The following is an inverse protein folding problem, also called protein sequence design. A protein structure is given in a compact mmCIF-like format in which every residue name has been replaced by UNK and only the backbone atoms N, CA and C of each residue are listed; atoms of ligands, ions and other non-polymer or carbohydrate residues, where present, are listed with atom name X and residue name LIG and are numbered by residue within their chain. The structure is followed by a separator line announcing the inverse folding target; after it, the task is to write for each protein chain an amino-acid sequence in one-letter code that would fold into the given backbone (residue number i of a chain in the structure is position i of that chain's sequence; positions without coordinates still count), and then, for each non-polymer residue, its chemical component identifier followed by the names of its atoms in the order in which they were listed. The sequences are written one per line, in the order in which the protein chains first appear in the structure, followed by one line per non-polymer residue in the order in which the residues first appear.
data_IF_097018960320
#
_entry.id   IF_097018960320
#
_cell.length_a   1.000
_cell.length_b   1.000
_cell.length_c   1.000
_cell.angle_alpha   90.00
_cell.angle_beta   90.00
_cell.angle_gamma   90.00
#
_symmetry.space_group_name_H-M   'P 1'
#
loop_
_entity.id
_entity.type
_entity.pdbx_description
1 polymer ?
#
# COMPACT_ATOMS: atom_id res chain seq x y z
N UNK A 1 -18.36 -7.87 6.46
CA UNK A 1 -18.20 -6.97 7.46
C UNK A 1 -17.12 -6.10 7.41
N UNK A 2 -17.09 -4.64 6.74
CA UNK A 2 -15.64 -4.31 6.26
C UNK A 2 -14.65 -4.00 8.02
N UNK A 3 -13.84 -4.27 7.89
CA UNK A 3 -12.58 -3.80 9.01
C UNK A 3 -12.18 -2.22 8.73
N UNK A 4 -13.12 -1.61 9.57
CA UNK A 4 -12.75 0.02 9.94
C UNK A 4 -11.14 -0.01 10.14
N UNK A 5 -10.12 0.06 9.20
CA UNK A 5 -9.05 0.14 9.27
C UNK A 5 -8.74 1.58 9.96
N UNK A 6 -8.51 2.22 10.79
CA UNK A 6 -7.84 3.62 11.64
C UNK A 6 -6.48 3.31 11.36
N UNK A 7 -5.91 4.25 10.91
CA UNK A 7 -4.34 4.91 10.58
C UNK A 7 -3.81 4.98 11.85
N UNK A 8 -2.29 4.61 12.33
CA UNK A 8 -1.90 4.82 13.44
C UNK A 8 -1.67 6.36 13.95
N UNK A 9 -2.42 6.73 15.19
CA UNK A 9 -2.29 8.85 15.17
C UNK A 9 -0.66 9.22 15.17
N UNK A 10 -0.97 9.24 13.72
CA UNK A 10 0.09 10.98 13.66
C UNK A 10 -0.35 11.62 14.52
N UNK A 11 0.35 11.78 15.55
CA UNK A 11 0.34 13.32 16.56
C UNK A 11 0.91 14.24 15.46
N UNK A 12 0.40 15.21 14.78
CA UNK A 12 0.70 16.01 14.27
C UNK A 12 1.24 15.83 12.61
N UNK A 13 0.41 15.79 11.70
CA UNK A 13 0.69 16.04 10.15
C UNK A 13 -0.28 17.34 9.56
N UNK A 14 0.07 18.24 9.29
CA UNK A 14 -0.59 19.49 9.22
C UNK A 14 -0.48 19.74 7.73
N UNK A 15 -1.58 20.22 7.13
CA UNK A 15 -1.69 20.40 5.41
C UNK A 15 -0.42 21.48 4.87
N UNK A 16 -0.16 21.12 3.76
CA UNK A 16 1.28 21.75 3.31
C UNK A 16 2.50 22.01 2.99
N UNK A 17 3.38 21.28 2.33
CA UNK A 17 4.48 21.40 2.09
C UNK A 17 5.64 19.57 1.99
N UNK A 18 5.70 19.22 1.32
CA UNK A 18 5.85 17.87 0.66
C UNK A 18 7.54 18.02 1.68
N UNK A 19 7.77 17.02 2.65
CA UNK A 19 9.01 16.64 3.70
C UNK A 19 9.29 15.40 3.53
N UNK A 20 10.06 14.85 2.86
CA UNK A 20 10.89 13.69 3.05
C UNK A 20 11.43 13.14 3.87
N UNK A 21 10.82 11.85 4.08
CA UNK A 21 10.38 11.50 5.50
C UNK A 21 11.73 10.83 6.08
N UNK A 22 13.40 11.04 5.61
CA UNK A 22 14.45 11.27 5.95
C UNK A 22 14.58 11.81 7.09
N UNK A 23 14.11 12.90 7.19
CA UNK A 23 14.24 14.00 8.32
C UNK A 23 13.92 12.86 9.89
N UNK A 24 15.47 13.11 10.11
CA UNK A 24 15.59 12.26 11.87
C UNK A 24 14.79 12.97 12.60
N UNK A 25 13.06 13.43 12.95
CA UNK A 25 12.48 13.50 13.64
C UNK A 25 12.86 12.59 15.00
N UNK A 26 12.30 12.79 16.51
CA UNK A 26 12.26 12.30 17.51
C UNK A 26 11.02 10.61 17.25
N UNK A 27 11.68 9.63 17.17
CA UNK A 27 10.93 8.51 16.93
C UNK A 27 12.16 6.62 16.54
N UNK A 28 11.14 6.06 16.16
CA UNK A 28 12.04 4.96 15.49
C UNK A 28 11.55 4.65 13.78
N UNK A 29 12.31 4.41 13.05
CA UNK A 29 11.69 3.79 11.92
C UNK A 29 10.15 2.95 11.91
N UNK A 30 9.83 2.43 12.75
CA UNK A 30 8.54 1.66 12.77
C UNK A 30 7.37 2.93 13.28
N UNK A 31 7.67 4.14 14.06
CA UNK A 31 6.96 4.98 14.17
C UNK A 31 6.41 6.11 12.68
N UNK A 32 7.23 6.29 12.12
CA UNK A 32 7.13 6.43 10.70
C UNK A 32 6.19 5.59 9.48
N UNK A 33 5.97 4.88 10.07
CA UNK A 33 4.99 3.76 8.69
C UNK A 33 3.61 3.86 9.45
N UNK A 34 3.08 4.39 8.39
CA UNK A 34 1.31 4.48 8.34
C UNK A 34 0.54 3.23 8.30
N UNK A 35 1.42 2.52 7.30
CA UNK A 35 0.18 1.25 7.26
C UNK A 35 1.61 -0.16 6.66
N UNK A 36 1.39 -1.18 7.63
CA UNK A 36 2.04 -2.59 7.23
C UNK A 36 1.11 -3.57 6.23
N UNK A 37 1.86 -3.76 5.25
CA UNK A 37 0.86 -4.74 4.59
C UNK A 37 1.61 -6.00 4.52
N UNK A 38 1.73 -6.98 5.57
CA UNK A 38 2.87 -8.57 5.13
C UNK A 38 2.40 -9.20 3.89
N UNK A 39 3.07 -10.10 3.88
CA UNK A 39 2.93 -11.98 3.04
C UNK A 39 1.56 -11.84 3.53
N UNK A 40 0.42 -12.60 2.87
CA UNK A 40 -0.51 -12.57 3.07
C UNK A 40 -0.87 -14.62 3.54
N UNK A 41 0.57 -15.12 4.23
CA UNK A 41 0.62 -16.73 4.33
C UNK A 41 -0.74 -17.46 5.45
N UNK A 42 -0.62 -16.67 6.47
CA UNK A 42 -1.19 -17.05 7.73
C UNK A 42 -1.63 -15.71 8.80
N UNK A 43 -2.83 -15.40 8.22
CA UNK A 43 -3.38 -14.13 9.87
C UNK A 43 -2.72 -14.09 10.70
N UNK A 44 -2.58 -15.56 11.35
CA UNK A 44 -2.68 -15.61 13.24
C UNK A 44 -0.88 -15.90 13.25
N UNK A 45 -0.51 -15.91 12.54
CA UNK A 45 0.74 -16.26 12.59
C UNK A 45 1.53 -15.06 12.36
N UNK A 46 0.66 -14.06 11.40
CA UNK A 46 1.53 -12.90 11.40
C UNK A 46 1.06 -11.48 12.44
N UNK A 47 0.18 -11.38 12.99
CA UNK A 47 -0.49 -11.16 14.05
C UNK A 47 0.87 -10.94 15.39
N UNK A 48 1.11 -12.65 15.84
CA UNK A 48 0.97 -13.33 16.90
C UNK A 48 2.87 -12.88 16.68
N UNK A 49 3.23 -12.72 15.28
CA UNK A 49 5.08 -11.87 15.41
C UNK A 49 4.78 -10.69 15.62
N UNK A 50 3.86 -10.09 15.24
CA UNK A 50 3.34 -8.49 14.98
C UNK A 50 3.33 -8.06 16.45
N UNK A 51 2.87 -8.24 17.42
CA UNK A 51 2.49 -8.08 18.94
C UNK A 51 3.58 -7.84 19.53
N UNK A 52 4.58 -9.59 19.36
CA UNK A 52 5.28 -9.93 19.92
C UNK A 52 6.94 -8.48 19.82
N UNK A 53 6.40 -8.20 18.63
CA UNK A 53 7.06 -6.84 17.77
C UNK A 53 6.90 -5.82 18.49
N UNK A 54 5.41 -5.54 19.45
CA UNK A 54 5.28 -4.13 20.00
C UNK A 54 4.30 -3.72 18.79
N UNK A 55 3.86 -4.34 17.88
CA UNK A 55 2.93 -3.93 16.68
C UNK A 55 1.46 -4.25 16.51
N UNK A 56 0.70 -3.12 17.21
CA UNK A 56 -0.82 -3.06 17.03
C UNK A 56 -0.99 -3.74 15.76
N UNK A 57 -2.55 -4.76 15.71
CA UNK A 57 -2.75 -5.38 14.33
C UNK A 57 -3.39 -4.07 13.86
N UNK A 58 -4.09 -3.22 14.28
CA UNK A 58 -4.92 -2.05 13.79
C UNK A 58 -3.79 -1.44 13.08
N UNK A 59 -2.83 -1.23 12.28
CA UNK A 59 -1.92 -0.94 11.57
C UNK A 59 -1.76 -2.04 10.08
N UNK A 60 -2.05 -2.79 10.20
CA UNK A 60 -1.71 -3.99 9.32
C UNK A 60 -3.23 -4.10 8.85
N UNK A 61 -3.12 -4.35 6.87
CA UNK A 61 -4.23 -4.83 6.14
C UNK A 61 -4.20 -6.01 6.01
N UNK A 62 -5.21 -6.79 6.05
CA UNK A 62 -5.01 -8.28 5.53
C UNK A 62 -6.44 -8.78 4.70
N UNK A 63 -6.20 -9.22 3.39
CA UNK A 63 -7.24 -9.46 2.80
C UNK A 63 -7.09 -10.94 2.19
N UNK A 64 -6.50 -11.73 2.89
CA UNK A 64 -6.43 -13.40 3.14
C UNK A 64 -7.55 -14.14 3.08
N UNK A 65 -9.04 -13.65 3.74
CA UNK A 65 -10.03 -14.00 3.86
C UNK A 65 -10.62 -14.12 2.66
N UNK A 66 -10.95 -13.24 1.97
CA UNK A 66 -11.03 -12.98 0.77
C UNK A 66 -10.29 -13.97 -0.82
N UNK A 67 -9.23 -13.60 -0.55
CA UNK A 67 -8.35 -14.10 -1.79
C UNK A 67 -7.33 -14.83 -1.57
N UNK A 68 -7.29 -15.76 -0.10
CA UNK A 68 -6.27 -16.37 0.37
C UNK A 68 -4.67 -16.56 0.06
N UNK A 69 -3.97 -17.44 0.17
CA UNK A 69 -2.68 -16.82 0.18
C UNK A 69 -2.48 -17.04 -1.37
N UNK A 70 -1.85 -16.06 -1.94
CA UNK A 70 -1.74 -16.18 -3.74
C UNK A 70 0.04 -16.03 -3.85
N UNK A 71 0.64 -16.28 -2.65
CA UNK A 71 2.05 -16.30 -2.89
C UNK A 71 2.75 -15.01 -3.25
N UNK A 72 3.58 -14.84 -4.02
CA UNK A 72 3.99 -13.95 -3.95
C UNK A 72 3.23 -12.31 -4.88
N UNK A 73 1.78 -12.59 -5.27
CA UNK A 73 1.21 -11.45 -5.35
C UNK A 73 0.54 -10.96 -3.77
N UNK A 74 0.54 -11.76 -2.76
CA UNK A 74 -0.45 -11.38 -2.10
C UNK A 74 0.05 -10.12 -1.25
N UNK A 75 1.19 -9.78 -1.47
CA UNK A 75 1.70 -7.87 -1.04
C UNK A 75 1.14 -7.25 -1.98
N UNK A 76 1.32 -7.24 -3.35
CA UNK A 76 0.70 -6.19 -4.40
C UNK A 76 -1.01 -6.21 -4.55
N UNK A 77 -1.42 -7.75 -4.29
CA UNK A 77 -3.30 -7.53 -4.08
C UNK A 77 -3.74 -6.73 -2.92
N UNK A 78 -3.17 -7.17 -1.65
CA UNK A 78 -3.27 -6.65 -0.87
C UNK A 78 -3.11 -5.18 -0.60
N UNK A 79 -2.43 -4.20 -1.68
CA UNK A 79 -2.04 -2.88 -1.42
C UNK A 79 -3.09 -2.24 -2.74
N UNK A 80 -3.66 -3.34 -4.24
CA UNK A 80 -4.39 -2.94 -4.25
C UNK A 80 -5.83 -2.70 -3.72
N UNK A 81 -6.21 -3.57 -3.25
CA UNK A 81 -7.53 -3.65 -2.23
C UNK A 81 -7.29 -3.09 -1.13
N UNK A 82 -6.23 -2.15 -0.37
CA UNK A 82 -6.01 -1.40 0.15
C UNK A 82 -6.29 0.07 -0.03
N UNK A 83 -5.69 0.78 -1.50
CA UNK A 83 -6.69 1.40 -2.15
C UNK A 83 -7.89 1.72 -2.21
N UNK A 84 -8.17 0.71 -2.78
CA UNK A 84 -9.65 0.14 -2.83
C UNK A 84 -10.47 0.55 -1.99
N UNK A 85 -10.41 -0.25 -0.69
CA UNK A 85 -10.83 0.16 0.61
C UNK A 85 -11.07 1.27 1.40
N UNK A 86 -10.16 2.22 0.24
CA UNK A 86 -10.00 3.27 0.89
C UNK A 86 -8.88 3.82 2.62
N UNK A 87 -8.19 2.65 2.74
CA UNK A 87 -7.55 2.83 3.67
C UNK A 87 -6.13 3.41 3.15
N UNK A 88 -5.48 3.25 1.64
CA UNK A 88 -4.32 4.34 1.32
C UNK A 88 -5.33 4.95 0.28
N UNK A 89 -5.79 6.18 1.13
CA UNK A 89 -6.44 7.37 0.01
C UNK A 89 -5.35 8.60 -0.26
N UNK A 90 -4.02 8.49 -0.08
CA UNK A 90 -3.30 9.61 0.17
C UNK A 90 -2.27 9.11 0.09
N UNK A 91 -0.76 9.33 -0.51
CA UNK A 91 0.62 8.94 -0.66
C UNK A 91 1.28 8.39 0.68
N UNK A 92 0.75 7.20 0.72
CA UNK A 92 1.18 6.66 2.58
C UNK A 92 2.11 5.87 2.57
N UNK A 93 3.25 6.18 3.84
CA UNK A 93 4.17 4.75 4.04
C UNK A 93 4.01 3.78 4.48
N UNK A 94 4.33 2.64 3.11
CA UNK A 94 3.40 1.30 3.78
C UNK A 94 4.77 0.41 3.72
N UNK A 95 5.12 -0.28 5.08
CA UNK A 95 5.83 -1.97 5.78
C UNK A 95 6.11 -2.62 4.55
N UNK A 96 6.05 -3.40 4.07
CA UNK A 96 6.20 -4.76 3.10
C UNK A 96 7.04 -6.16 3.46
N UNK A 97 6.85 -6.50 4.86
CA UNK A 97 7.15 -7.54 5.65
C UNK A 97 7.00 -9.21 4.36
N UNK A 98 8.15 -9.55 3.72
CA UNK A 98 7.57 -10.99 3.22
C UNK A 98 8.28 -12.21 3.30
N UNK A 99 7.64 -13.24 3.27
CA UNK A 99 8.62 -14.44 3.71
C UNK A 99 7.96 -15.51 2.82
N UNK A 100 8.86 -16.41 2.76
CA UNK A 100 8.37 -17.96 1.65
C UNK A 100 9.61 -19.09 1.48
N UNK A 101 8.96 -20.05 0.99
CA UNK A 101 10.14 -21.42 0.43
C UNK A 101 11.25 -20.98 0.34
N UNK A 102 12.59 -22.32 1.04
CA UNK A 102 13.77 -22.57 0.47
C UNK A 102 14.34 -21.02 2.03
N UNK A 103 13.89 -20.70 2.92
CA UNK A 103 13.79 -20.03 4.00
C UNK A 103 14.78 -18.29 3.53
N UNK A 104 13.48 -17.88 2.53
CA UNK A 104 13.61 -16.42 2.12
C UNK A 104 12.84 -15.50 2.91
N UNK A 105 13.51 -14.57 3.47
CA UNK A 105 12.71 -13.32 3.74
C UNK A 105 13.25 -11.96 3.26
N UNK A 106 12.24 -11.01 3.57
CA UNK A 106 12.35 -9.75 3.19
C UNK A 106 11.64 -8.60 3.34
N UNK A 107 12.20 -7.40 2.98
CA UNK A 107 10.86 -6.54 3.27
C UNK A 107 11.27 -5.18 2.01
N UNK A 108 10.34 -4.42 2.12
CA UNK A 108 10.48 -2.91 1.49
C UNK A 108 9.65 -1.62 2.40
N UNK A 109 10.23 -0.70 2.60
CA UNK A 109 9.63 0.57 2.62
C UNK A 109 9.26 1.22 1.79
N UNK A 110 8.00 1.64 0.93
CA UNK A 110 8.19 2.44 -0.13
C UNK A 110 6.94 3.46 0.35
N UNK A 111 6.54 4.38 -0.41
CA UNK A 111 5.51 5.84 -0.40
C UNK A 111 4.75 4.74 -1.81
N UNK A 112 3.62 4.68 -1.30
CA UNK A 112 2.86 4.54 -2.35
C UNK A 112 1.97 5.45 -2.30
N UNK A 113 1.48 5.66 -3.54
CA UNK A 113 0.78 6.75 -3.93
C UNK A 113 -0.54 6.44 -4.25
N UNK A 114 -2.02 6.37 -4.21
CA UNK A 114 -2.83 5.44 -4.50
C UNK A 114 -3.17 5.73 -6.13
N UNK A 115 -3.21 6.85 -6.85
CA UNK A 115 -2.54 6.74 -8.20
C UNK A 115 -1.75 5.72 -8.79
N UNK A 116 -1.16 4.96 -8.48
CA UNK A 116 -0.42 3.62 -8.86
C UNK A 116 -1.11 2.59 -8.89
N UNK A 117 -2.37 2.17 -8.40
CA UNK A 117 -3.15 1.50 -8.49
C UNK A 117 -4.28 1.66 -9.94
N UNK A 118 -4.24 0.75 -10.84
CA UNK A 118 -5.08 1.03 -11.78
C UNK A 118 -6.19 0.72 -11.68
N UNK A 119 -7.31 1.52 -12.59
CA UNK A 119 -8.47 1.28 -12.06
C UNK A 119 -9.49 0.30 -12.48
N UNK A 120 -10.33 -0.66 -12.07
CA UNK A 120 -10.63 -1.72 -12.54
C UNK A 120 -11.75 -1.37 -13.78
N UNK A 121 -11.03 -1.98 -14.67
CA UNK A 121 -12.05 -1.39 -16.10
C UNK A 121 -13.00 -2.50 -16.01
N UNK A 122 -14.31 -2.24 -16.31
CA UNK A 122 -15.09 -2.94 -16.52
C UNK A 122 -15.34 -3.24 -17.74
N UNK A 123 -14.70 -4.80 -18.34
CA UNK A 123 -15.17 -5.12 -19.50
C UNK A 123 -16.04 -4.49 -20.08
N UNK A 124 -16.58 -3.41 -21.58
CA UNK A 124 -17.34 -3.55 -22.01
C UNK A 124 -18.39 -4.71 -22.63
N UNK A 125 -19.30 -4.90 -23.00
CA UNK A 125 -19.64 -6.44 -23.68
C UNK A 125 -18.73 -6.64 -24.71
N UNK A 126 -18.58 -8.02 -24.77
CA UNK A 126 -17.15 -8.35 -25.70
C UNK A 126 -17.52 -8.05 -27.45
N UNK A 127 -17.26 -6.52 -28.60
CA UNK A 127 -17.03 -6.84 -29.46
C UNK A 127 -15.91 -7.41 -30.00
N UNK A 128 -16.94 -8.43 -30.91
CA UNK A 128 -15.51 -9.68 -31.33
C UNK A 128 -14.80 -8.69 -32.15
N UNK A 129 -13.48 -8.68 -31.85
CA UNK A 129 -12.18 -9.32 -33.06
C UNK A 129 -11.79 -8.22 -33.38
N UNK A 130 -12.08 -6.46 -32.91
CA UNK A 130 -11.38 -5.26 -33.14
C UNK A 130 -10.47 -5.21 -31.53
N UNK A 131 -9.00 -5.29 -31.75
CA UNK A 131 -8.24 -4.50 -31.66
C UNK A 131 -8.26 -3.01 -30.81
N UNK A 132 -8.70 -2.37 -30.23
CA UNK A 132 -8.91 -1.11 -30.13
C UNK A 132 -7.92 -0.75 -30.23
N UNK A 133 -7.77 1.02 -30.68
CA UNK A 133 -6.33 1.46 -30.53
C UNK A 133 -5.87 2.22 -29.55
N UNK A 134 -4.78 1.82 -29.23
CA UNK A 134 -4.17 2.60 -28.06
C UNK A 134 -4.38 3.69 -27.43
N UNK A 135 -5.61 3.67 -26.00
CA UNK A 135 -5.92 5.19 -25.92
C UNK A 135 -4.44 5.86 -25.71
N UNK A 136 -4.81 7.29 -25.88
CA UNK A 136 -3.70 7.74 -25.66
C UNK A 136 -3.71 8.12 -23.78
N UNK A 137 -2.32 7.73 -22.93
CA UNK A 137 -1.59 8.22 -21.75
C UNK A 137 -2.23 9.14 -21.50
N UNK A 138 -3.34 9.55 -20.66
CA UNK A 138 -3.28 10.63 -19.84
C UNK A 138 -2.22 11.18 -19.01
N UNK A 139 -1.34 12.10 -19.52
CA UNK A 139 0.18 12.59 -18.92
C UNK A 139 -0.30 13.20 -18.06
N UNK A 140 0.20 12.41 -17.06
CA UNK A 140 -0.22 13.51 -15.57
C UNK A 140 1.13 14.30 -15.21
N UNK A 141 2.07 14.29 -15.84
CA UNK A 141 3.31 15.14 -16.00
C UNK A 141 3.15 16.28 -15.88
N UNK A 142 2.09 17.80 -15.11
CA UNK A 142 2.36 18.85 -15.57
C UNK A 142 2.60 19.51 -13.98
N UNK A 143 2.42 18.19 -12.91
CA UNK A 143 2.53 18.97 -11.52
C UNK A 143 3.72 18.88 -11.15
N UNK A 144 4.98 18.39 -11.15
CA UNK A 144 6.17 17.79 -10.33
C UNK A 144 7.76 18.22 -10.75
N UNK A 145 7.81 18.77 -11.87
CA UNK A 145 8.79 19.76 -12.27
C UNK A 145 9.02 21.47 -12.25
N UNK A 146 7.17 21.82 -11.44
CA UNK A 146 7.13 23.72 -12.10
C UNK A 146 7.77 23.88 -10.75
N UNK A 147 8.38 23.75 -9.52
CA UNK A 147 8.27 24.01 -7.97
C UNK A 147 10.20 23.94 -7.83
N UNK A 148 10.84 23.79 -8.57
CA UNK A 148 12.68 23.71 -8.44
C UNK A 148 13.37 24.89 -9.63
N UNK A 149 12.60 25.43 -9.95
CA UNK A 149 13.19 26.56 -10.90
C UNK A 149 12.26 27.91 -10.73
N UNK A 150 12.69 28.66 -9.43
CA UNK A 150 12.09 29.53 -9.97
C UNK A 150 12.67 30.16 -8.05
#
# INVERSE_FOLDING_TARGET
MRQEFRPASTAGARHAGYRPPDDDGPGTLIDAIELIVPHQANKRMVIDLAEQAGIGRDRMYFNIARVGNTSAASIPLAIHDAVRDGVISTPTRVFKPGFGAGAVAGYAVLRVDPAVVAEERTAGPETDGALSPPQPRVSTSTGVYAALAS
#
